data_IF_122573997983
#
_entry.id   IF_122573997983
#
_cell.length_a   1.000
_cell.length_b   1.000
_cell.length_c   1.000
_cell.angle_alpha   90.00
_cell.angle_beta   90.00
_cell.angle_gamma   90.00
#
_symmetry.space_group_name_H-M   'P 1'
#
loop_
_entity.id
_entity.type
_entity.pdbx_description
1 polymer ?
#
# COMPACT_ATOMS: atom_id res chain seq x y z
N UNK A 1 -0.52 -4.99 23.22
CA UNK A 1 0.53 -4.21 22.14
C UNK A 1 -0.09 -4.38 20.78
N UNK A 2 -0.54 -3.33 20.13
CA UNK A 2 -1.18 -3.86 18.73
C UNK A 2 -0.41 -3.73 17.91
N UNK A 3 -0.37 -5.36 17.29
CA UNK A 3 0.61 -6.39 16.53
C UNK A 3 0.15 -6.08 15.12
N UNK A 4 1.36 -5.01 14.74
CA UNK A 4 0.67 -4.31 12.90
C UNK A 4 1.16 -5.78 12.38
N UNK A 5 0.42 -5.78 11.27
CA UNK A 5 0.29 -7.09 10.08
C UNK A 5 0.99 -6.75 8.52
N UNK A 6 0.86 -5.59 8.76
CA UNK A 6 1.53 -4.45 6.83
C UNK A 6 2.59 -3.50 7.88
N UNK A 7 3.02 -3.73 6.74
CA UNK A 7 4.02 -1.87 5.99
C UNK A 7 3.74 -1.78 4.07
N UNK A 8 3.12 -0.62 4.94
CA UNK A 8 2.57 0.24 3.29
C UNK A 8 3.46 1.14 3.11
N UNK A 9 4.41 0.91 1.91
CA UNK A 9 5.31 1.88 1.44
C UNK A 9 4.79 2.75 0.27
N UNK A 10 4.59 4.30 0.23
CA UNK A 10 4.21 4.62 -0.78
C UNK A 10 4.78 5.95 -1.04
N UNK A 11 5.35 6.32 -2.07
CA UNK A 11 5.77 7.34 -2.61
C UNK A 11 7.43 7.87 -1.42
N UNK A 12 7.85 7.35 -1.33
CA UNK A 12 8.95 7.09 -0.67
C UNK A 12 9.04 7.14 0.83
N UNK A 13 6.92 7.30 1.52
CA UNK A 13 6.90 6.74 2.97
C UNK A 13 6.63 5.51 2.83
N UNK A 14 6.33 5.19 4.48
CA UNK A 14 6.30 3.85 5.20
C UNK A 14 5.29 3.73 6.41
N UNK A 15 4.22 3.16 6.72
CA UNK A 15 3.24 3.38 7.68
C UNK A 15 3.54 1.84 7.68
N UNK A 16 3.20 1.49 9.35
CA UNK A 16 2.60 0.20 9.73
C UNK A 16 1.09 0.43 10.17
N UNK A 17 0.55 -1.11 9.55
CA UNK A 17 -1.08 -0.85 9.76
C UNK A 17 -1.43 -2.08 10.78
N UNK A 18 -2.09 -2.25 11.14
CA UNK A 18 -2.79 -3.46 11.90
C UNK A 18 -3.44 -4.38 10.94
N UNK A 19 -3.60 -4.10 10.12
CA UNK A 19 -5.22 -5.09 9.41
C UNK A 19 -5.05 -4.26 8.03
N UNK A 20 -5.43 -5.32 6.51
CA UNK A 20 -5.62 -4.75 5.59
C UNK A 20 -7.00 -3.64 5.41
N UNK A 21 -7.46 -3.51 6.19
CA UNK A 21 -8.57 -2.60 6.38
C UNK A 21 -8.34 -1.87 6.09
N UNK A 22 -7.40 -1.10 7.57
CA UNK A 22 -6.42 0.22 7.61
C UNK A 22 -5.54 0.12 6.23
N UNK A 23 -4.66 -0.67 5.81
CA UNK A 23 -4.12 -0.30 4.63
C UNK A 23 -5.27 0.15 3.62
N UNK A 24 -6.44 -0.43 3.48
CA UNK A 24 -7.20 0.28 1.96
C UNK A 24 -7.75 1.58 2.19
N UNK A 25 -8.17 1.49 3.88
CA UNK A 25 -8.14 3.45 4.30
C UNK A 25 -7.47 4.31 3.95
N UNK A 26 -5.81 4.10 4.00
CA UNK A 26 -4.68 4.70 3.50
C UNK A 26 -4.82 4.93 2.38
N UNK A 27 -5.11 3.98 1.84
CA UNK A 27 -4.31 3.50 -0.19
C UNK A 27 -6.06 4.70 -0.62
N UNK A 28 -6.77 4.62 0.00
CA UNK A 28 -8.27 5.78 -0.18
C UNK A 28 -7.77 6.92 -0.32
N UNK A 29 -7.01 7.73 0.63
CA UNK A 29 -5.85 9.10 1.12
C UNK A 29 -5.71 9.47 -0.01
N UNK A 30 -4.48 8.74 -0.49
CA UNK A 30 -3.53 9.40 -1.25
C UNK A 30 -4.36 9.43 -2.42
N UNK A 31 -3.55 10.69 -3.06
CA UNK A 31 -3.93 11.50 -4.06
C UNK A 31 -3.76 10.98 -5.58
N UNK A 32 -4.07 10.16 -6.29
CA UNK A 32 -3.95 9.55 -7.38
C UNK A 32 -3.06 10.55 -8.32
N UNK A 33 -3.19 11.95 -8.62
CA UNK A 33 -2.28 12.39 -9.36
C UNK A 33 -1.36 12.90 -8.77
N UNK A 34 -0.53 12.08 -7.71
CA UNK A 34 1.11 11.79 -7.14
C UNK A 34 1.72 11.26 -7.89
N UNK A 35 1.07 9.98 -8.38
CA UNK A 35 1.48 8.46 -8.52
C UNK A 35 2.12 9.38 -10.13
N UNK A 36 1.56 9.64 -10.83
CA UNK A 36 2.23 9.92 -12.42
C UNK A 36 3.39 11.00 -12.08
N UNK A 37 3.23 11.45 -10.93
CA UNK A 37 4.78 13.03 -10.80
C UNK A 37 5.70 12.35 -9.70
N UNK A 38 5.57 11.10 -9.40
CA UNK A 38 6.53 10.52 -8.19
C UNK A 38 7.33 9.44 -8.47
N UNK A 39 7.04 8.90 -9.23
CA UNK A 39 7.62 7.90 -9.76
C UNK A 39 7.22 6.37 -8.91
N UNK A 40 5.70 6.46 -9.73
CA UNK A 40 4.55 4.79 -8.90
C UNK A 40 5.54 3.92 -8.98
N UNK A 41 6.78 3.43 -9.06
CA UNK A 41 7.58 1.65 -9.22
C UNK A 41 7.58 1.75 -8.18
N UNK A 42 7.55 2.78 -7.09
CA UNK A 42 8.03 2.37 -5.65
C UNK A 42 6.85 2.03 -4.27
N UNK A 43 6.08 2.18 -4.86
CA UNK A 43 4.36 1.30 -3.87
C UNK A 43 4.60 0.07 -3.97
N UNK A 44 4.51 -0.48 -2.30
CA UNK A 44 4.50 -1.59 -2.17
C UNK A 44 3.76 -1.86 -0.69
N UNK A 45 2.89 -2.49 -0.52
CA UNK A 45 2.79 -3.40 0.65
C UNK A 45 4.14 -4.66 1.32
N UNK A 46 4.34 -4.70 2.19
CA UNK A 46 4.48 -5.70 2.89
C UNK A 46 3.85 -6.63 4.42
N UNK A 47 3.61 -7.35 3.98
CA UNK A 47 3.06 -8.66 4.87
C UNK A 47 4.49 -8.73 6.30
N UNK A 48 4.34 -8.30 7.14
CA UNK A 48 5.44 -8.69 8.24
C UNK A 48 5.16 -9.82 8.69
N UNK A 49 3.75 -10.99 8.80
CA UNK A 49 4.29 -11.75 8.96
C UNK A 49 4.72 -13.15 8.75
N UNK A 50 4.55 -12.63 6.89
CA UNK A 50 4.88 -13.74 6.02
C UNK A 50 6.26 -13.34 5.43
N UNK A 51 6.66 -12.27 5.10
CA UNK A 51 7.66 -11.30 4.41
C UNK A 51 7.55 -11.13 3.54
N UNK A 52 5.92 -11.23 2.67
CA UNK A 52 5.95 -11.33 0.89
C UNK A 52 5.40 -9.52 0.69
N UNK A 53 5.81 -9.55 -0.53
CA UNK A 53 5.76 -7.99 -0.76
C UNK A 53 5.15 -7.83 -1.70
N UNK A 54 3.87 -6.82 -2.11
CA UNK A 54 2.39 -6.96 -3.18
C UNK A 54 2.90 -5.33 -3.76
N UNK A 55 3.42 -5.65 -4.95
CA UNK A 55 3.29 -4.06 -5.78
C UNK A 55 1.62 -3.42 -5.27
N UNK A 56 2.03 -2.15 -5.69
CA UNK A 56 0.50 -1.59 -5.64
C UNK A 56 0.87 -0.25 -6.56
N UNK A 57 -0.14 -0.54 -7.52
CA UNK A 57 -0.84 0.16 -8.64
C UNK A 57 -1.85 1.18 -8.74
N UNK A 58 -1.59 2.03 -9.61
CA UNK A 58 -2.86 3.16 -9.96
C UNK A 58 -3.39 2.60 -10.94
N UNK A 59 -5.30 1.73 -10.62
CA UNK A 59 -5.83 1.48 -11.74
C UNK A 59 -6.83 2.18 -11.67
N UNK A 60 -7.94 2.82 -12.81
CA UNK A 60 -8.63 3.73 -12.85
C UNK A 60 -8.58 4.68 -11.32
N UNK A 61 -7.91 5.35 -11.35
CA UNK A 61 -7.46 6.36 -10.28
C UNK A 61 -7.95 5.58 -9.03
N UNK A 62 -7.29 4.71 -8.73
CA UNK A 62 -7.71 3.79 -7.35
C UNK A 62 -6.26 3.21 -6.90
N UNK A 63 -5.51 3.33 -5.91
CA UNK A 63 -4.61 2.61 -5.92
C UNK A 63 -4.85 0.59 -5.37
N UNK A 64 -4.51 -0.18 -6.14
CA UNK A 64 -4.99 -1.37 -5.83
C UNK A 64 -3.76 -2.18 -5.49
N UNK A 65 -3.40 -3.31 -4.62
CA UNK A 65 -2.69 -4.44 -4.48
C UNK A 65 -2.48 -5.54 -5.27
N UNK A 66 -1.42 -5.93 -5.98
CA UNK A 66 -1.69 -7.21 -7.01
C UNK A 66 -1.33 -7.86 -6.20
N UNK A 67 -2.11 -9.35 -6.03
CA UNK A 67 -2.09 -10.43 -5.45
C UNK A 67 -2.36 -10.85 -4.41
N UNK A 68 -3.17 -9.57 -3.99
CA UNK A 68 -3.78 -9.40 -2.90
C UNK A 68 -5.70 -9.12 -3.24
N UNK A 69 -5.95 -9.01 -4.18
CA UNK A 69 -7.03 -8.86 -4.70
C UNK A 69 -8.05 -9.52 -3.97
N UNK A 70 -9.11 -9.98 -3.77
CA UNK A 70 -10.34 -10.23 -3.36
C UNK A 70 -11.43 -10.33 -4.06
#
# INVERSE_FOLDING_TARGET
>A
MEEFAYKLVMFGFSALCEDLEEVKRRLSLYPAERYELENGDECFLIDLKTRDSYSIVLENERFVIKGLES
#
